data_IF_084926265891
#
_entry.id   IF_084926265891
#
_cell.length_a   1.000
_cell.length_b   1.000
_cell.length_c   1.000
_cell.angle_alpha   90.00
_cell.angle_beta   90.00
_cell.angle_gamma   90.00
#
_symmetry.space_group_name_H-M   'P 1'
#
loop_
_entity.id
_entity.type
_entity.pdbx_description
1 polymer ?
#
# COMPACT_ATOMS: atom_id res chain seq x y z
N UNK A 1 6.74 46.79 66.37
CA UNK A 1 5.56 45.50 66.43
C UNK A 1 5.85 44.61 64.56
N UNK A 2 5.61 43.11 65.33
CA UNK A 2 5.64 42.51 63.93
C UNK A 2 6.66 42.50 62.45
N UNK A 3 7.39 41.52 62.74
CA UNK A 3 8.38 40.67 61.53
C UNK A 3 6.82 40.04 60.74
N UNK A 4 7.18 39.76 59.24
CA UNK A 4 7.48 38.67 59.00
C UNK A 4 8.54 38.56 57.19
N UNK A 5 9.46 37.65 57.13
CA UNK A 5 9.99 37.23 56.27
C UNK A 5 9.32 36.03 55.82
N UNK A 6 8.95 36.08 54.17
CA UNK A 6 8.45 34.89 53.74
C UNK A 6 9.63 35.11 52.29
N UNK A 7 10.41 34.08 52.63
CA UNK A 7 11.49 33.54 51.97
C UNK A 7 10.79 32.27 51.39
N UNK A 8 10.34 32.51 49.80
CA UNK A 8 10.05 31.37 48.93
C UNK A 8 10.61 30.85 48.17
N UNK A 9 11.20 29.89 48.33
CA UNK A 9 11.98 28.72 47.53
C UNK A 9 11.00 28.53 46.34
N UNK A 10 10.87 29.45 45.09
CA UNK A 10 10.16 29.05 43.70
C UNK A 10 10.93 27.96 43.11
N UNK A 11 10.77 26.88 43.50
CA UNK A 11 10.61 25.76 42.41
C UNK A 11 10.87 26.03 41.26
N UNK A 12 11.31 26.37 40.02
CA UNK A 12 11.27 26.51 38.51
C UNK A 12 11.05 24.85 37.83
N UNK A 13 10.15 24.63 37.58
CA UNK A 13 9.77 23.01 37.22
C UNK A 13 9.65 23.34 35.40
N UNK A 14 10.95 23.06 35.23
CA UNK A 14 11.35 23.48 33.45
C UNK A 14 10.32 22.39 32.81
N UNK A 15 8.84 22.43 32.62
CA UNK A 15 8.15 22.09 31.73
C UNK A 15 8.35 21.91 30.30
N UNK A 16 8.99 21.07 29.75
CA UNK A 16 9.60 20.87 27.83
C UNK A 16 8.32 20.65 27.81
N UNK A 17 7.79 20.92 26.50
CA UNK A 17 6.81 20.78 25.73
C UNK A 17 7.04 19.35 25.14
N UNK A 18 6.10 18.58 26.02
CA UNK A 18 6.22 17.14 24.96
C UNK A 18 5.67 17.60 23.73
N UNK A 19 6.59 17.48 22.45
CA UNK A 19 5.76 17.63 21.18
C UNK A 19 5.01 16.05 20.99
N UNK A 20 3.69 16.34 20.53
CA UNK A 20 3.01 15.32 20.43
C UNK A 20 3.30 15.02 19.04
N UNK A 21 3.90 13.89 19.11
CA UNK A 21 3.84 13.71 17.41
C UNK A 21 2.58 12.80 17.06
N UNK A 22 1.85 13.12 16.27
CA UNK A 22 0.67 12.82 15.66
C UNK A 22 1.15 11.66 14.56
N UNK A 23 0.69 10.75 14.70
CA UNK A 23 0.97 9.85 13.27
C UNK A 23 0.51 10.23 11.87
N UNK A 24 1.30 10.83 11.28
CA UNK A 24 1.06 11.48 9.69
C UNK A 24 -0.03 10.22 9.16
N UNK A 25 -0.94 10.28 8.58
CA UNK A 25 -1.55 9.41 7.47
C UNK A 25 -0.30 9.79 6.05
N UNK A 26 -0.25 8.32 6.01
CA UNK A 26 1.16 7.80 4.89
C UNK A 26 0.14 7.74 3.61
N UNK A 27 0.17 9.21 2.99
CA UNK A 27 -0.91 9.29 1.73
C UNK A 27 0.35 8.10 0.41
N UNK A 28 -0.30 7.58 0.17
CA UNK A 28 -0.34 6.65 -1.04
C UNK A 28 0.09 7.79 -2.08
N UNK A 29 1.15 7.60 -3.12
CA UNK A 29 1.64 7.91 -4.28
C UNK A 29 1.20 7.22 -5.67
N UNK A 30 1.60 7.52 -6.59
CA UNK A 30 1.38 7.09 -7.74
C UNK A 30 2.93 5.82 -7.77
N UNK A 31 2.43 4.49 -8.92
CA UNK A 31 2.98 3.72 -8.74
C UNK A 31 3.81 4.01 -10.05
N UNK A 32 5.35 3.98 -9.54
CA UNK A 32 6.19 3.96 -10.91
C UNK A 32 6.69 3.02 -11.51
N UNK A 33 6.87 2.01 -11.64
CA UNK A 33 7.30 0.62 -11.78
C UNK A 33 7.23 0.82 -13.58
N UNK A 34 5.82 1.32 -14.18
CA UNK A 34 5.56 0.79 -15.22
C UNK A 34 6.92 1.97 -16.49
N UNK A 35 7.06 2.65 -15.56
CA UNK A 35 8.19 3.09 -16.38
C UNK A 35 9.39 2.64 -16.78
N UNK A 36 9.74 1.70 -15.83
CA UNK A 36 11.41 0.96 -16.53
C UNK A 36 11.15 -0.53 -16.29
N UNK A 37 9.71 -0.93 -16.14
CA UNK A 37 9.24 -2.29 -16.38
C UNK A 37 8.46 -2.49 -17.62
N UNK A 38 9.08 -4.02 -17.97
CA UNK A 38 7.67 -4.20 -19.56
C UNK A 38 7.50 -5.29 -19.13
N UNK A 39 5.95 -6.10 -20.07
CA UNK A 39 5.63 -7.68 -20.00
C UNK A 39 5.04 -7.49 -18.47
N UNK A 40 4.54 -6.21 -18.05
CA UNK A 40 4.06 -6.32 -17.00
C UNK A 40 2.58 -7.32 -17.05
N UNK A 41 2.48 -8.17 -16.11
CA UNK A 41 1.16 -9.07 -16.00
C UNK A 41 0.95 -9.32 -14.96
N UNK A 42 -0.63 -10.16 -14.06
CA UNK A 42 -0.50 -10.26 -13.05
C UNK A 42 -1.26 -11.63 -13.33
N UNK A 43 -0.21 -12.76 -12.67
CA UNK A 43 -0.82 -14.04 -12.10
C UNK A 43 -1.27 -14.57 -11.05
N UNK A 44 -2.47 -14.91 -10.93
CA UNK A 44 -3.43 -15.41 -9.84
C UNK A 44 -3.07 -17.33 -9.90
N UNK A 45 -2.69 -17.50 -8.42
CA UNK A 45 -2.57 -18.84 -8.30
C UNK A 45 -2.86 -18.88 -6.13
N UNK A 46 -3.15 -20.26 -6.16
CA UNK A 46 -3.65 -20.72 -5.10
C UNK A 46 -4.48 -19.45 -4.18
N UNK A 47 -5.12 -18.58 -4.38
CA UNK A 47 -5.89 -17.87 -4.12
C UNK A 47 -5.09 -16.46 -3.73
N UNK A 48 -3.75 -15.91 -4.43
CA UNK A 48 -3.05 -14.76 -4.33
C UNK A 48 -2.58 -14.51 -5.41
N UNK A 49 -2.55 -13.11 -5.87
CA UNK A 49 -2.47 -12.17 -6.70
C UNK A 49 -0.76 -11.71 -6.57
N UNK A 50 0.08 -12.00 -7.87
CA UNK A 50 1.55 -11.98 -8.59
C UNK A 50 1.40 -11.20 -9.88
N UNK A 51 2.33 -9.77 -9.27
CA UNK A 51 2.59 -9.08 -10.66
C UNK A 51 4.14 -9.80 -11.40
N UNK A 52 3.99 -9.98 -12.08
CA UNK A 52 5.09 -10.50 -12.65
C UNK A 52 5.51 -9.48 -13.97
N UNK A 53 6.86 -9.18 -14.25
CA UNK A 53 7.01 -8.15 -15.20
C UNK A 53 8.86 -8.59 -15.16
N UNK A 54 9.67 -7.80 -16.65
CA UNK A 54 10.77 -7.52 -17.06
C UNK A 54 11.33 -6.23 -16.32
N UNK A 55 12.05 -6.48 -15.13
CA UNK A 55 12.25 -4.48 -14.81
C UNK A 55 14.11 -4.46 -15.04
N UNK A 56 14.06 -3.07 -15.63
CA UNK A 56 15.53 -2.52 -15.75
C UNK A 56 16.00 -2.01 -14.77
N UNK A 57 17.44 -2.72 -14.42
CA UNK A 57 18.43 -2.10 -13.51
C UNK A 57 19.14 -0.72 -13.89
N UNK A 58 20.12 0.47 -13.10
CA UNK A 58 20.52 0.90 -13.43
C UNK A 58 21.62 1.07 -14.91
N UNK A 59 21.99 0.36 -15.09
CA UNK A 59 22.58 -0.14 -15.90
C UNK A 59 21.69 -0.46 -17.72
N UNK A 60 21.09 -0.39 -17.38
CA UNK A 60 19.94 -0.77 -18.28
C UNK A 60 19.24 -2.35 -19.17
N UNK A 61 20.63 -3.25 -17.75
CA UNK A 61 20.07 -4.36 -18.22
C UNK A 61 18.42 -5.11 -17.64
N UNK A 62 17.37 -5.38 -18.18
CA UNK A 62 16.18 -5.80 -18.02
C UNK A 62 16.39 -7.12 -17.21
N UNK A 63 15.67 -7.62 -16.13
CA UNK A 63 15.88 -8.57 -14.85
C UNK A 63 13.90 -8.90 -14.62
N UNK A 64 13.95 -10.56 -14.80
CA UNK A 64 12.78 -10.87 -14.02
C UNK A 64 12.43 -10.08 -13.10
N UNK A 65 11.13 -9.72 -12.18
CA UNK A 65 11.00 -9.07 -11.55
C UNK A 65 9.28 -9.59 -10.63
N UNK A 66 9.05 -9.93 -9.69
CA UNK A 66 7.64 -10.09 -9.13
C UNK A 66 7.02 -9.57 -7.64
N UNK A 67 5.87 -9.28 -7.40
CA UNK A 67 5.81 -8.75 -6.19
C UNK A 67 4.41 -9.33 -6.38
N UNK A 68 3.86 -9.99 -5.03
CA UNK A 68 2.89 -10.05 -4.12
C UNK A 68 2.08 -8.74 -4.38
N UNK A 69 0.37 -8.38 -4.39
CA UNK A 69 -0.55 -7.66 -4.73
C UNK A 69 -0.67 -7.69 -3.15
N UNK A 70 -0.87 -6.47 -2.41
CA UNK A 70 -0.97 -6.73 -0.84
C UNK A 70 -2.28 -5.79 -0.89
N UNK A 71 -3.24 -5.82 -0.07
CA UNK A 71 -4.30 -4.57 0.40
C UNK A 71 -5.21 -4.62 -0.08
N UNK A 72 -5.88 -5.84 -1.03
CA UNK A 72 -6.75 -5.63 -1.82
C UNK A 72 -7.55 -6.19 -1.29
N UNK A 73 -8.83 -6.02 -0.68
CA UNK A 73 -9.74 -6.71 -0.66
C UNK A 73 -11.04 -6.70 -1.53
N UNK A 74 -12.14 -7.90 -1.38
CA UNK A 74 -13.44 -7.90 -2.00
C UNK A 74 -14.23 -7.41 -1.10
N UNK A 75 -15.14 -6.31 -1.22
CA UNK A 75 -15.61 -6.02 -0.33
C UNK A 75 -17.42 -6.18 -1.22
N UNK A 76 -17.95 -7.26 -0.99
CA UNK A 76 -19.20 -7.15 -1.41
C UNK A 76 -19.64 -7.16 -2.84
N UNK A 77 -17.99 -7.66 -3.66
CA UNK A 77 -18.16 -7.34 -5.27
C UNK A 77 -17.39 -6.17 -5.91
N UNK A 78 -16.96 -5.29 -4.64
CA UNK A 78 -16.32 -4.17 -5.33
C UNK A 78 -14.80 -4.39 -4.73
N UNK A 79 -13.66 -4.04 -5.50
CA UNK A 79 -12.31 -4.17 -4.92
C UNK A 79 -11.90 -2.83 -4.27
N UNK A 80 -11.43 -2.95 -2.77
CA UNK A 80 -11.04 -1.92 -1.80
C UNK A 80 -9.24 -2.28 -1.30
N UNK A 81 -9.31 -1.09 -0.82
CA UNK A 81 -7.96 -1.11 0.20
C UNK A 81 -8.43 -1.09 1.31
N UNK A 82 -7.41 -2.32 1.97
CA UNK A 82 -7.60 -2.70 3.37
C UNK A 82 -5.93 -2.78 4.13
N UNK A 83 -5.36 -1.96 4.28
CA UNK A 83 -4.06 -2.32 5.06
C UNK A 83 -3.88 -3.41 5.99
N UNK A 84 -5.17 -3.89 6.45
CA UNK A 84 -5.03 -4.88 7.80
C UNK A 84 -5.00 -6.19 6.79
N UNK A 85 -5.11 -6.39 5.23
CA UNK A 85 -5.24 -7.59 4.27
C UNK A 85 -3.60 -7.39 4.00
N UNK A 86 -2.80 -7.83 4.64
CA UNK A 86 -1.32 -8.11 4.22
C UNK A 86 -0.61 -8.78 2.85
N UNK A 87 -2.04 -9.61 2.41
CA UNK A 87 -2.18 -10.74 1.67
C UNK A 87 -2.57 -10.69 -0.18
N UNK A 88 -3.53 -9.47 0.33
CA UNK A 88 -4.70 -8.97 -0.57
C UNK A 88 -5.51 -10.58 -0.93
N UNK A 89 -6.35 -10.53 -0.32
CA UNK A 89 -7.20 -12.07 -0.12
C UNK A 89 -8.35 -11.53 -1.58
N UNK A 90 -8.25 -10.62 -2.19
CA UNK A 90 -9.41 -10.52 -3.32
C UNK A 90 -9.64 -12.03 -4.09
N UNK A 91 -7.83 -12.17 -4.36
CA UNK A 91 -7.94 -13.10 -5.62
C UNK A 91 -8.51 -14.66 -4.94
N UNK A 92 -9.20 -14.86 -4.11
CA UNK A 92 -9.35 -15.83 -3.55
C UNK A 92 -11.09 -16.09 -4.11
N UNK A 93 -11.61 -14.67 -4.29
CA UNK A 93 -13.27 -14.75 -4.51
C UNK A 93 -13.20 -13.86 -5.95
N UNK A 94 -12.46 -13.30 -6.57
CA UNK A 94 -12.55 -12.59 -7.90
C UNK A 94 -11.78 -13.14 -9.21
N UNK A 95 -12.15 -12.70 -9.96
CA UNK A 95 -11.67 -13.64 -11.71
C UNK A 95 -11.46 -12.92 -12.59
N UNK A 96 -10.88 -12.94 -13.61
CA UNK A 96 -10.59 -12.35 -14.92
C UNK A 96 -9.64 -10.97 -14.51
N UNK A 97 -8.47 -11.27 -13.64
CA UNK A 97 -7.89 -10.27 -12.88
C UNK A 97 -7.04 -9.82 -13.77
N UNK A 98 -6.78 -8.15 -14.00
CA UNK A 98 -5.90 -7.44 -15.36
C UNK A 98 -5.29 -6.56 -15.05
N UNK A 99 -4.27 -6.11 -15.00
CA UNK A 99 -3.13 -5.15 -14.88
C UNK A 99 -3.31 -4.24 -15.86
N UNK A 100 -3.23 -3.02 -16.06
CA UNK A 100 -2.95 -2.08 -17.12
C UNK A 100 -1.68 -1.39 -17.39
N UNK A 101 -1.19 -0.68 -17.96
CA UNK A 101 -0.05 0.39 -18.27
C UNK A 101 -0.20 1.57 -17.07
N UNK A 102 -1.31 1.57 -16.20
CA UNK A 102 -2.04 2.87 -15.34
C UNK A 102 -1.59 2.28 -14.05
N UNK A 103 -1.27 0.92 -13.66
CA UNK A 103 -1.40 0.36 -12.58
C UNK A 103 -3.07 -0.16 -12.06
N UNK A 104 -4.13 0.09 -13.15
CA UNK A 104 -5.23 -0.22 -12.94
C UNK A 104 -5.50 -1.70 -12.72
N UNK A 105 -5.61 -2.20 -11.60
CA UNK A 105 -6.04 -3.45 -11.49
C UNK A 105 -8.00 -3.58 -11.80
N UNK A 106 -8.25 -4.52 -12.40
CA UNK A 106 -9.56 -5.02 -12.95
C UNK A 106 -9.57 -5.76 -12.47
N UNK A 107 -11.36 -6.32 -11.82
CA UNK A 107 -11.17 -8.01 -11.51
C UNK A 107 -12.78 -7.92 -11.71
N UNK A 108 -13.88 -8.92 -11.80
CA UNK A 108 -14.84 -9.51 -10.91
C UNK A 108 -14.89 -9.86 -10.40
N UNK A 109 -15.89 -9.64 -9.06
CA UNK A 109 -15.46 -10.20 -7.53
C UNK A 109 -17.14 -10.77 -7.34
N UNK A 110 -17.12 -12.24 -6.58
CA UNK A 110 -18.46 -12.30 -6.10
C UNK A 110 -18.70 -11.55 -5.05
N UNK A 111 -20.40 -11.22 -4.67
CA UNK A 111 -20.63 -10.78 -3.58
C UNK A 111 -20.69 -11.29 -2.37
N UNK A 112 -21.00 -11.26 -1.39
CA UNK A 112 -21.58 -12.06 -0.02
C UNK A 112 -22.44 -12.99 -0.42
N UNK A 113 -23.64 -13.55 -0.91
CA UNK A 113 -23.80 -14.42 -1.65
C UNK A 113 -23.54 -15.06 -2.51
N UNK A 114 -22.20 -15.27 -3.30
CA UNK A 114 -21.49 -15.64 -4.29
C UNK A 114 -21.76 -15.34 -5.74
N UNK A 115 -22.93 -14.13 -5.24
CA UNK A 115 -22.89 -13.89 -7.58
C UNK A 115 -21.72 -13.32 -7.82
N UNK A 116 -21.31 -13.18 -8.82
CA UNK A 116 -20.66 -12.62 -9.76
C UNK A 116 -20.74 -11.11 -10.47
N UNK A 117 -20.55 -10.13 -9.53
CA UNK A 117 -20.47 -8.99 -10.25
C UNK A 117 -19.97 -8.64 -11.66
N UNK A 118 -20.49 -7.40 -11.71
CA UNK A 118 -20.10 -6.64 -13.17
C UNK A 118 -18.68 -5.94 -12.60
N UNK A 119 -17.55 -5.79 -13.59
CA UNK A 119 -16.07 -6.04 -13.13
C UNK A 119 -15.68 -4.47 -12.50
N UNK A 120 -15.40 -4.69 -11.43
CA UNK A 120 -14.63 -3.11 -10.79
C UNK A 120 -13.14 -3.19 -10.90
N UNK A 121 -12.62 -2.30 -10.57
CA UNK A 121 -11.16 -1.56 -10.43
C UNK A 121 -10.88 -0.95 -9.63
N UNK A 122 -9.69 -0.69 -9.63
CA UNK A 122 -8.55 0.31 -7.89
C UNK A 122 -7.13 0.48 -9.15
N UNK A 123 -6.77 1.44 -8.41
CA UNK A 123 -5.40 1.59 -8.90
C UNK A 123 -4.35 1.08 -7.88
N UNK A 124 -3.38 0.08 -8.06
CA UNK A 124 -2.31 -0.21 -7.15
C UNK A 124 -1.60 1.27 -7.41
N UNK A 125 -1.11 1.90 -5.97
CA UNK A 125 -0.51 3.01 -5.53
C UNK A 125 0.68 2.44 -5.16
N UNK A 126 1.86 3.51 -4.46
CA UNK A 126 3.08 3.28 -3.96
C UNK A 126 3.81 1.92 -4.51
N UNK A 127 4.51 1.33 -5.97
CA UNK A 127 4.69 0.05 -6.44
C UNK A 127 5.75 0.97 -7.04
N UNK A 128 7.17 0.33 -7.02
CA UNK A 128 8.41 1.15 -7.62
C UNK A 128 9.45 0.11 -7.75
N UNK A 129 10.20 0.27 -9.16
CA UNK A 129 11.14 -0.18 -9.54
C UNK A 129 12.60 0.27 -8.90
N UNK A 130 13.50 -1.01 -8.29
CA UNK A 130 15.07 -0.39 -7.84
C UNK A 130 15.64 -1.00 -7.73
N UNK A 131 16.13 -0.74 -9.43
CA UNK A 131 17.59 -1.41 -9.92
C UNK A 131 16.76 -2.86 -10.10
N UNK A 132 15.72 -3.27 -10.82
CA UNK A 132 15.59 -4.64 -11.08
C UNK A 132 14.29 -4.96 -9.75
N UNK A 133 14.55 -4.38 -8.90
CA UNK A 133 13.70 -5.33 -7.85
C UNK A 133 12.31 -4.41 -7.46
N UNK A 134 11.51 -5.09 -8.27
CA UNK A 134 10.06 -4.88 -7.80
C UNK A 134 9.40 -5.00 -6.45
N UNK A 135 9.08 -3.58 -5.78
CA UNK A 135 8.52 -3.46 -4.56
C UNK A 135 7.61 -2.15 -4.06
N UNK A 136 6.78 -2.38 -3.18
CA UNK A 136 6.40 -1.41 -2.59
C UNK A 136 7.68 -0.27 -2.12
N UNK A 137 7.06 1.03 -2.63
CA UNK A 137 8.45 2.24 -2.13
C UNK A 137 8.11 2.63 -1.00
N UNK A 138 7.19 2.57 0.22
CA UNK A 138 7.29 2.86 1.82
C UNK A 138 7.55 1.27 2.33
#
# INVERSE_FOLDING_TARGET
MNRLLVTALGVAIATTPAAILLPQPAIAGPSSFQQTCSDIKVTVAGGKATITASCAKANGQKIPASLAIKYVTNSNGVLTLNPQDADGSFAQTCYAVALDASAKLTARCKDSRGVLKPATSLVLEDIGNFNGVLKYAK
#
